data_IF_672657520311
#
_entry.id   IF_672657520311
#
_cell.length_a   1.000
_cell.length_b   1.000
_cell.length_c   1.000
_cell.angle_alpha   90.00
_cell.angle_beta   90.00
_cell.angle_gamma   90.00
#
_symmetry.space_group_name_H-M   'P 1'
#
loop_
_entity.id
_entity.type
_entity.pdbx_description
1 polymer ?
#
# COMPACT_ATOMS: atom_id res chain seq x y z
N UNK A 1 -0.42 -11.64 -5.32
CA UNK A 1 -1.45 -11.53 -4.00
C UNK A 1 -0.94 -10.05 -3.90
N UNK A 2 -1.80 -9.01 -3.43
CA UNK A 2 -1.07 -7.98 -3.28
C UNK A 2 -1.62 -7.34 -1.41
N UNK A 3 -0.70 -6.11 -1.19
CA UNK A 3 -1.20 -5.67 -0.06
C UNK A 3 -2.40 -4.72 -0.25
N UNK A 4 -3.36 -4.28 0.77
CA UNK A 4 -4.07 -3.39 0.58
C UNK A 4 -4.36 -2.65 1.90
N UNK A 5 -4.26 -1.23 1.45
CA UNK A 5 -4.77 -0.10 2.42
C UNK A 5 -5.97 -0.36 3.18
N UNK A 6 -6.28 -0.09 4.84
CA UNK A 6 -6.95 -0.42 5.03
C UNK A 6 -7.71 1.35 5.18
N UNK A 7 -9.17 1.58 6.01
CA UNK A 7 -10.08 2.94 6.45
C UNK A 7 -8.90 3.49 7.90
N UNK A 8 -8.07 2.78 8.28
CA UNK A 8 -7.14 3.56 9.47
C UNK A 8 -6.17 3.73 8.25
N UNK A 9 -5.83 4.34 7.36
CA UNK A 9 -4.95 5.95 7.08
C UNK A 9 -5.21 6.80 6.86
N UNK A 10 -4.04 7.29 7.32
CA UNK A 10 -4.11 9.03 7.74
C UNK A 10 -2.73 9.93 6.88
N UNK A 11 -3.14 9.05 5.36
CA UNK A 11 -2.96 10.19 4.45
C UNK A 11 -1.19 10.98 5.04
N UNK A 12 -0.08 9.78 5.15
CA UNK A 12 0.93 10.73 5.76
C UNK A 12 1.64 10.66 4.64
N UNK A 13 1.92 10.08 3.20
CA UNK A 13 2.78 10.06 2.44
C UNK A 13 3.67 8.93 2.70
N UNK A 14 4.23 8.54 3.76
CA UNK A 14 5.35 7.36 3.67
C UNK A 14 5.73 6.00 3.16
N UNK A 15 4.27 5.48 2.72
CA UNK A 15 4.26 4.29 1.86
C UNK A 15 4.37 4.28 0.33
N UNK A 16 3.85 5.90 -0.16
CA UNK A 16 4.17 5.86 -1.75
C UNK A 16 5.87 5.77 -1.71
N UNK A 17 7.08 6.46 -1.17
CA UNK A 17 8.42 6.82 -1.60
C UNK A 17 8.77 5.31 -1.50
N UNK A 18 8.36 4.31 -0.36
CA UNK A 18 9.21 3.07 -0.30
C UNK A 18 8.62 1.67 -0.95
N UNK A 19 7.58 1.87 -1.47
CA UNK A 19 6.95 0.91 -3.11
C UNK A 19 7.99 0.80 -4.17
N UNK A 20 8.56 -0.50 -4.33
CA UNK A 20 9.86 0.03 -5.06
C UNK A 20 9.65 0.07 -7.25
N UNK A 21 8.04 -0.40 -6.75
CA UNK A 21 7.46 -0.43 -7.93
C UNK A 21 6.04 0.77 -8.52
N UNK A 22 6.27 1.65 -7.34
CA UNK A 22 5.06 2.98 -7.91
C UNK A 22 3.74 2.51 -7.61
N UNK A 23 3.33 1.55 -6.91
CA UNK A 23 2.09 0.92 -6.98
C UNK A 23 1.14 1.49 -6.24
N UNK A 24 1.17 2.14 -4.96
CA UNK A 24 0.60 2.89 -4.28
C UNK A 24 0.03 4.18 -4.77
N UNK A 25 -0.82 5.10 -4.73
CA UNK A 25 -1.21 6.15 -5.22
C UNK A 25 -1.93 6.64 -3.94
N UNK A 26 -1.81 8.02 -4.31
CA UNK A 26 -2.27 8.62 -2.97
C UNK A 26 -4.28 8.49 -3.00
N UNK A 27 -5.22 9.75 -1.87
CA UNK A 27 -6.39 9.82 -1.71
C UNK A 27 -6.68 10.37 -3.50
N UNK A 28 -6.20 11.42 -3.78
CA UNK A 28 -7.13 12.39 -4.96
C UNK A 28 -6.85 11.33 -6.49
N UNK A 29 -5.94 9.91 -6.55
CA UNK A 29 -5.41 8.93 -7.39
C UNK A 29 -6.05 7.86 -7.07
N UNK A 30 -6.93 7.79 -6.07
CA UNK A 30 -7.70 6.68 -5.58
C UNK A 30 -8.84 6.27 -6.54
N UNK A 31 -8.68 4.87 -7.26
CA UNK A 31 -9.76 5.12 -8.24
C UNK A 31 -11.27 4.81 -7.74
N UNK A 32 -11.34 3.89 -6.17
CA UNK A 32 -12.28 3.89 -5.56
C UNK A 32 -13.48 5.28 -4.77
N UNK A 33 -12.31 6.24 -4.87
CA UNK A 33 -13.40 7.75 -4.82
C UNK A 33 -13.31 7.82 -3.24
N UNK A 34 -12.67 6.67 -2.39
CA UNK A 34 -11.89 6.79 -1.22
C UNK A 34 -11.06 7.80 -0.54
N UNK A 35 -11.10 8.07 0.56
CA UNK A 35 -9.99 9.24 1.46
C UNK A 35 -8.94 8.76 1.93
N UNK A 36 -8.61 7.80 1.52
CA UNK A 36 -7.21 6.48 1.45
C UNK A 36 -6.71 6.58 0.70
N UNK A 37 -5.19 6.02 0.74
CA UNK A 37 -4.56 5.78 -0.62
C UNK A 37 -4.87 4.52 -0.62
N UNK A 38 -4.20 4.08 -2.22
CA UNK A 38 -4.81 3.31 -2.94
C UNK A 38 -3.70 2.24 -3.71
N UNK A 39 -3.61 0.83 -3.78
CA UNK A 39 -3.01 0.31 -3.73
C UNK A 39 -3.29 -0.62 -5.08
N UNK A 40 -2.33 -0.49 -6.38
CA UNK A 40 -3.07 -1.39 -7.52
C UNK A 40 -2.38 -2.96 -7.62
N UNK A 41 -3.07 -3.58 -6.86
CA UNK A 41 -2.94 -4.86 -6.92
C UNK A 41 -2.54 -5.65 -8.35
N UNK A 42 -3.07 -4.87 -9.93
CA UNK A 42 -1.39 -5.00 -11.14
C UNK A 42 -0.35 -4.83 -11.20
N UNK A 43 0.38 -4.08 -10.17
CA UNK A 43 1.53 -3.37 -10.25
C UNK A 43 2.24 -3.88 -9.04
N UNK A 44 1.13 -4.35 -7.85
CA UNK A 44 1.90 -4.80 -6.26
C UNK A 44 2.75 -6.00 -6.87
N UNK A 45 4.21 -6.05 -6.84
CA UNK A 45 4.96 -7.35 -6.79
C UNK A 45 5.31 -7.94 -5.16
N UNK A 46 4.86 -7.80 -4.61
CA UNK A 46 4.79 -7.76 -2.48
C UNK A 46 6.42 -8.09 -2.35
N UNK A 47 6.96 -6.96 -3.04
CA UNK A 47 8.24 -6.55 -2.57
C UNK A 47 9.20 -7.52 -2.96
N UNK A 48 9.04 -8.91 -4.38
CA UNK A 48 9.55 -9.66 -4.27
C UNK A 48 10.81 -8.97 -5.72
N UNK A 49 12.08 -9.87 -4.98
CA UNK A 49 12.84 -8.88 -5.95
C UNK A 49 13.30 -7.76 -5.30
N UNK A 50 13.01 -7.16 -4.76
CA UNK A 50 13.16 -5.66 -3.94
C UNK A 50 13.83 -5.84 -1.87
N UNK A 51 12.98 -6.58 -1.65
CA UNK A 51 12.80 -6.65 -0.27
C UNK A 51 12.59 -7.86 0.40
N UNK A 52 12.47 -8.30 1.23
CA UNK A 52 12.30 -9.97 1.99
C UNK A 52 10.84 -9.60 2.93
N UNK A 53 10.16 -8.15 3.16
CA UNK A 53 9.07 -7.84 3.72
C UNK A 53 8.44 -6.74 2.63
N UNK A 54 6.89 -6.12 3.27
CA UNK A 54 6.37 -4.96 2.43
C UNK A 54 7.12 -3.88 2.97
N UNK A 55 8.05 -3.26 1.84
CA UNK A 55 8.45 -2.18 2.52
C UNK A 55 7.10 -0.75 3.06
N UNK A 56 6.37 -0.60 2.53
CA UNK A 56 5.27 0.32 2.70
C UNK A 56 4.62 0.09 3.64
N UNK A 57 4.32 -1.42 4.29
CA UNK A 57 3.97 -1.40 5.52
C UNK A 57 4.96 -1.55 6.93
N UNK A 58 6.09 -1.67 6.52
CA UNK A 58 7.04 -1.27 7.63
C UNK A 58 7.43 0.25 7.49
N UNK A 59 7.11 1.14 6.34
CA UNK A 59 7.13 2.57 6.91
C UNK A 59 5.92 3.19 7.50
N UNK A 60 4.80 2.34 7.47
CA UNK A 60 3.71 2.98 7.54
C UNK A 60 3.63 2.74 9.17
N UNK A 61 3.26 4.61 9.39
CA UNK A 61 3.33 5.17 10.98
C UNK A 61 2.13 4.28 11.94
N UNK A 62 1.04 3.53 11.06
CA UNK A 62 -0.20 3.32 11.79
C UNK A 62 -0.22 1.43 11.62
N UNK A 63 0.19 1.56 12.98
CA UNK A 63 0.21 -0.41 12.52
C UNK A 63 -1.23 -0.93 12.06
N UNK A 64 -1.43 -2.19 11.29
CA UNK A 64 -2.09 -2.43 11.05
C UNK A 64 -2.91 -1.84 9.53
N UNK A 65 -2.37 -0.52 9.37
CA UNK A 65 -3.24 -0.04 8.31
C UNK A 65 -2.48 -0.67 6.90
N UNK A 66 -1.51 -1.32 6.31
CA UNK A 66 -1.38 -1.67 5.59
C UNK A 66 -1.34 -3.32 5.47
N UNK A 67 -2.31 -4.30 5.01
CA UNK A 67 -2.44 -6.00 5.41
C UNK A 67 -2.18 -6.66 4.14
N UNK A 68 -2.24 -7.88 4.10
CA UNK A 68 -1.99 -8.57 3.00
C UNK A 68 -3.98 -8.66 2.81
N UNK A 69 -3.85 -8.06 1.44
CA UNK A 69 -5.14 -8.70 0.73
C UNK A 69 -5.27 -10.24 0.39
N UNK A 70 -6.26 -10.87 1.67
CA UNK A 70 -6.56 -12.56 1.97
C UNK A 70 -7.10 -12.83 0.56
N UNK A 71 -6.83 -13.02 -0.16
CA UNK A 71 -7.95 -13.73 -1.63
C UNK A 71 -8.46 -14.57 -0.56
N UNK A 72 -9.70 -14.81 -0.50
CA UNK A 72 -10.36 -15.71 -0.26
C UNK A 72 -10.73 -16.34 -1.60
#
# INVERSE_FOLDING_TARGET
>A
MAVKITDICINCGACIDECPVEAIVDDSENPTGEEIYYVYEDKCVECVGYYDEPACAEACPTEGCIVWSDCA
#
